data_IF_635311922063
#
_entry.id   IF_635311922063
#
_cell.length_a   1.000
_cell.length_b   1.000
_cell.length_c   1.000
_cell.angle_alpha   90.00
_cell.angle_beta   90.00
_cell.angle_gamma   90.00
#
_symmetry.space_group_name_H-M   'P 1'
#
loop_
_entity.id
_entity.type
_entity.pdbx_description
1 polymer ?
#
# COMPACT_ATOMS: atom_id res chain seq x y z
N UNK A 1 -16.06 -39.44 -17.18
CA UNK A 1 -16.05 -37.70 -16.41
C UNK A 1 -14.81 -37.03 -16.46
N UNK A 2 -13.94 -37.39 -16.11
CA UNK A 2 -12.31 -36.87 -15.88
C UNK A 2 -12.20 -35.29 -16.58
N UNK A 3 -12.09 -36.17 -18.30
CA UNK A 3 -11.99 -34.91 -18.79
C UNK A 3 -12.41 -33.40 -18.94
N UNK A 4 -14.21 -33.26 -18.74
CA UNK A 4 -14.61 -32.31 -17.97
C UNK A 4 -14.34 -31.37 -17.43
N UNK A 5 -14.02 -31.92 -16.19
CA UNK A 5 -13.74 -31.90 -14.79
C UNK A 5 -12.08 -30.85 -14.95
N UNK A 6 -11.23 -31.54 -15.72
CA UNK A 6 -10.13 -30.80 -16.12
C UNK A 6 -10.10 -29.44 -17.01
N UNK A 7 -10.85 -29.71 -17.87
CA UNK A 7 -11.50 -28.48 -18.78
C UNK A 7 -11.52 -27.46 -18.18
N UNK A 8 -12.67 -27.95 -17.48
CA UNK A 8 -12.89 -26.68 -16.29
C UNK A 8 -12.48 -25.98 -15.06
N UNK A 9 -11.14 -26.93 -14.53
CA UNK A 9 -10.51 -26.64 -13.79
C UNK A 9 -8.92 -25.92 -14.96
N UNK A 10 -8.87 -25.85 -15.90
CA UNK A 10 -7.87 -25.36 -16.48
C UNK A 10 -8.52 -23.90 -17.03
N UNK A 11 -10.01 -23.58 -17.24
CA UNK A 11 -10.94 -22.33 -17.35
C UNK A 11 -10.66 -21.77 -16.43
N UNK A 12 -11.32 -22.72 -14.70
CA UNK A 12 -11.38 -21.62 -13.59
C UNK A 12 -9.81 -20.75 -13.48
N UNK A 13 -9.03 -22.10 -13.68
CA UNK A 13 -7.15 -21.17 -13.41
C UNK A 13 -6.83 -20.08 -13.88
N UNK A 14 -7.20 -20.28 -15.59
CA UNK A 14 -7.22 -18.91 -16.65
C UNK A 14 -7.93 -17.96 -16.13
N UNK A 15 -9.07 -17.95 -15.74
CA UNK A 15 -9.73 -17.10 -15.28
C UNK A 15 -9.60 -16.59 -14.18
N UNK A 16 -8.87 -17.33 -13.06
CA UNK A 16 -8.53 -16.48 -11.87
C UNK A 16 -7.01 -15.92 -12.23
N UNK A 17 -6.32 -15.81 -13.24
CA UNK A 17 -4.99 -15.79 -13.40
C UNK A 17 -5.38 -14.44 -14.31
N UNK A 18 -6.23 -13.96 -15.20
CA UNK A 18 -6.46 -12.72 -15.89
C UNK A 18 -6.79 -11.72 -14.94
N UNK A 19 -7.76 -12.35 -13.63
CA UNK A 19 -8.65 -11.60 -12.60
C UNK A 19 -6.91 -10.95 -12.07
N UNK A 20 -6.08 -11.89 -11.60
CA UNK A 20 -4.96 -11.92 -10.88
C UNK A 20 -4.16 -10.27 -11.81
N UNK A 21 -4.13 -10.54 -12.44
CA UNK A 21 -3.13 -9.71 -13.35
C UNK A 21 -3.89 -8.08 -13.50
N UNK A 22 -5.20 -8.55 -13.83
CA UNK A 22 -5.80 -7.16 -13.91
C UNK A 22 -5.97 -6.59 -12.56
N UNK A 23 -5.86 -7.18 -11.48
CA UNK A 23 -6.25 -6.39 -10.18
C UNK A 23 -5.28 -5.96 -9.26
N UNK A 24 -3.79 -7.22 -9.52
CA UNK A 24 -2.94 -6.65 -8.77
C UNK A 24 -2.61 -7.95 -7.39
N UNK A 25 -4.45 -8.22 -7.54
CA UNK A 25 -4.57 -8.89 -5.68
C UNK A 25 -5.60 -9.86 -6.33
N UNK A 26 -5.76 -10.73 -5.12
CA UNK A 26 -6.77 -11.81 -5.45
C UNK A 26 -7.91 -11.17 -5.27
N UNK A 27 -9.16 -12.25 -5.48
CA UNK A 27 -10.40 -12.05 -5.86
C UNK A 27 -11.41 -11.29 -4.62
N UNK A 28 -10.73 -11.82 -3.32
CA UNK A 28 -11.10 -11.17 -1.74
C UNK A 28 -10.32 -9.92 -1.49
N UNK A 29 -9.31 -9.40 -2.06
CA UNK A 29 -8.89 -8.57 -2.00
C UNK A 29 -9.55 -7.19 -3.28
N UNK A 30 -9.73 -7.68 -4.09
CA UNK A 30 -10.11 -6.99 -5.18
C UNK A 30 -11.82 -6.04 -4.53
N UNK A 31 -12.16 -7.01 -3.71
CA UNK A 31 -13.85 -6.41 -3.12
C UNK A 31 -13.52 -5.11 -2.18
N UNK A 32 -12.53 -5.26 -1.92
CA UNK A 32 -11.94 -4.06 -0.55
C UNK A 32 -11.63 -2.86 -1.25
N UNK A 33 -11.13 -2.37 -2.50
CA UNK A 33 -10.62 -1.30 -2.98
C UNK A 33 -11.41 -0.72 -3.88
N UNK A 34 -12.08 0.50 -3.86
CA UNK A 34 -12.75 1.10 -5.03
C UNK A 34 -11.82 2.08 -5.94
N UNK A 35 -12.35 1.92 -6.86
CA UNK A 35 -11.54 3.27 -7.83
C UNK A 35 -11.81 4.25 -7.51
N UNK A 36 -11.13 5.43 -7.78
CA UNK A 36 -11.21 7.12 -7.11
C UNK A 36 -12.33 8.06 -7.83
N UNK A 37 -13.24 8.59 -7.11
CA UNK A 37 -14.17 9.50 -7.54
C UNK A 37 -13.50 10.42 -8.46
N UNK A 38 -11.97 10.84 -8.37
CA UNK A 38 -11.44 11.61 -9.47
C UNK A 38 -11.22 11.35 -10.83
N UNK A 39 -11.26 9.58 -10.54
CA UNK A 39 -10.81 8.67 -12.00
C UNK A 39 -11.88 8.60 -12.32
N UNK A 40 -13.00 8.61 -12.08
CA UNK A 40 -14.45 7.96 -12.49
C UNK A 40 -15.05 9.41 -12.97
N UNK A 41 -14.58 10.76 -12.87
CA UNK A 41 -14.75 11.62 -13.23
C UNK A 41 -14.03 12.12 -14.75
N UNK A 42 -12.67 11.60 -14.28
CA UNK A 42 -12.27 12.14 -15.96
C UNK A 42 -12.75 10.34 -16.92
N UNK A 43 -12.80 9.35 -16.60
CA UNK A 43 -13.33 8.82 -17.02
C UNK A 43 -14.80 8.74 -17.64
N UNK A 44 -15.67 10.09 -16.90
CA UNK A 44 -16.88 9.96 -17.71
C UNK A 44 -16.71 11.18 -18.62
N UNK A 45 -15.60 12.27 -18.59
CA UNK A 45 -15.16 13.34 -19.50
C UNK A 45 -14.76 12.52 -20.77
N UNK A 46 -13.51 11.45 -20.67
CA UNK A 46 -13.34 10.29 -21.75
C UNK A 46 -13.41 9.16 -21.41
N UNK A 47 -14.22 8.79 -21.89
CA UNK A 47 -14.07 6.87 -21.58
C UNK A 47 -12.97 5.93 -22.16
N UNK A 48 -12.82 6.67 -23.58
CA UNK A 48 -11.40 6.21 -24.29
C UNK A 48 -10.21 6.42 -23.89
N UNK A 49 -10.33 7.47 -23.24
CA UNK A 49 -8.50 7.53 -22.76
C UNK A 49 -8.60 7.01 -21.31
N UNK A 50 -9.61 7.27 -20.88
CA UNK A 50 -9.68 7.35 -19.58
C UNK A 50 -10.55 6.11 -18.50
N UNK A 51 -10.26 5.05 -19.74
CA UNK A 51 -11.55 3.58 -18.97
C UNK A 51 -10.38 2.98 -18.65
N UNK A 52 -10.86 1.87 -17.82
CA UNK A 52 -10.30 0.59 -16.99
C UNK A 52 -9.35 0.07 -17.91
N UNK A 53 -7.76 -0.11 -17.80
CA UNK A 53 -6.73 -0.83 -18.53
C UNK A 53 -6.94 -2.63 -17.86
N UNK A 54 -6.09 -2.77 -18.29
CA UNK A 54 -5.64 -4.59 -18.44
C UNK A 54 -5.03 -4.85 -17.24
N UNK A 55 -4.37 -3.95 -16.06
CA UNK A 55 -3.32 -4.08 -15.27
C UNK A 55 -3.27 -3.35 -13.94
N UNK A 56 -3.39 -3.63 -12.77
CA UNK A 56 -3.50 -2.75 -11.34
C UNK A 56 -4.84 -2.38 -11.52
N UNK A 57 -5.95 -2.30 -11.73
CA UNK A 57 -7.01 -1.91 -12.08
C UNK A 57 -8.01 -1.77 -10.74
N UNK A 58 -9.19 -1.00 -10.58
CA UNK A 58 -9.68 -1.04 -9.08
C UNK A 58 -11.43 -1.67 -9.92
N UNK A 59 -12.32 -1.73 -9.23
CA UNK A 59 -13.68 -2.01 -9.28
C UNK A 59 -14.06 -0.84 -8.95
N UNK A 60 -15.51 -0.12 -9.42
CA UNK A 60 -16.09 1.30 -8.82
C UNK A 60 -16.99 0.24 -8.09
N UNK A 61 -17.29 -0.09 -6.83
CA UNK A 61 -17.92 0.01 -5.36
C UNK A 61 -18.30 1.42 -5.11
N UNK A 62 -18.40 2.13 -5.54
CA UNK A 62 -18.66 3.49 -5.25
C UNK A 62 -20.73 3.42 -5.23
N UNK A 63 -21.80 2.62 -5.99
CA UNK A 63 -23.19 2.39 -5.89
C UNK A 63 -23.69 1.86 -4.56
N UNK A 64 -24.73 2.66 -3.87
CA UNK A 64 -25.02 2.13 -3.14
C UNK A 64 -26.16 0.74 -3.09
N UNK A 65 -26.38 0.54 -4.19
CA UNK A 65 -26.73 -1.05 -4.38
C UNK A 65 -26.00 -1.82 -5.15
N UNK A 66 -25.84 -3.32 -4.81
CA UNK A 66 -25.60 -3.89 -5.90
C UNK A 66 -25.51 -4.15 -7.23
N UNK A 67 -26.80 -3.46 -7.49
CA UNK A 67 -26.72 -3.60 -8.98
C UNK A 67 -26.58 -2.12 -9.53
N UNK A 68 -26.38 -0.60 -8.50
CA UNK A 68 -26.01 0.09 -9.08
C UNK A 68 -24.33 -0.18 -8.89
N UNK A 69 -23.94 -1.00 -8.36
CA UNK A 69 -22.08 -1.51 -8.74
C UNK A 69 -22.07 -2.26 -10.08
N UNK A 70 -22.95 -3.18 -9.96
CA UNK A 70 -22.99 -3.87 -11.24
C UNK A 70 -23.20 -3.17 -12.56
N UNK A 71 -24.15 -2.46 -12.43
CA UNK A 71 -24.40 -1.20 -13.92
C UNK A 71 -23.06 -0.26 -14.01
N UNK A 72 -22.57 -0.10 -12.95
CA UNK A 72 -21.55 0.92 -12.86
C UNK A 72 -21.15 1.04 -14.74
N UNK A 73 -20.46 2.07 -15.22
CA UNK A 73 -20.14 1.90 -16.47
C UNK A 73 -18.49 1.49 -16.79
N UNK A 74 -18.24 1.99 -15.33
CA UNK A 74 -16.66 1.37 -15.27
C UNK A 74 -16.35 0.04 -15.31
N UNK A 75 -17.41 -0.50 -14.52
CA UNK A 75 -17.04 -2.36 -14.12
C UNK A 75 -17.55 -2.72 -15.56
N UNK A 76 -18.49 -2.73 -15.98
CA UNK A 76 -19.31 -3.09 -17.60
C UNK A 76 -17.71 -2.89 -18.40
N UNK A 77 -17.04 -1.71 -18.30
CA UNK A 77 -15.90 -1.45 -19.59
C UNK A 77 -14.91 -2.11 -19.17
N UNK A 78 -14.75 -2.29 -17.71
CA UNK A 78 -13.59 -3.67 -16.78
C UNK A 78 -14.11 -5.10 -17.72
N UNK A 79 -15.39 -5.40 -17.45
CA UNK A 79 -15.82 -6.60 -17.47
C UNK A 79 -15.50 -7.09 -19.19
N UNK A 80 -15.97 -6.05 -20.31
CA UNK A 80 -15.86 -6.34 -21.30
C UNK A 80 -14.18 -6.16 -21.91
N UNK A 81 -13.20 -5.31 -21.23
CA UNK A 81 -11.43 -5.47 -21.34
C UNK A 81 -11.23 -6.95 -21.09
N UNK A 82 -11.55 -7.51 -19.52
CA UNK A 82 -11.20 -8.63 -19.55
C UNK A 82 -11.68 -10.14 -20.18
N UNK A 83 -13.07 -9.96 -21.28
CA UNK A 83 -13.36 -10.47 -21.80
C UNK A 83 -12.35 -10.67 -23.31
N UNK A 84 -12.59 -9.13 -23.49
CA UNK A 84 -11.38 -9.21 -25.27
C UNK A 84 -10.36 -9.54 -24.59
N UNK A 85 -9.18 -9.64 -23.67
CA UNK A 85 -8.19 -9.84 -23.53
C UNK A 85 -8.16 -11.96 -22.98
N UNK A 86 -8.98 -12.17 -22.60
CA UNK A 86 -8.98 -13.47 -22.58
C UNK A 86 -9.27 -14.27 -23.84
N UNK A 87 -9.88 -13.33 -24.80
CA UNK A 87 -10.47 -13.64 -26.22
C UNK A 87 -9.26 -13.85 -27.02
N UNK A 88 -8.14 -12.69 -26.79
CA UNK A 88 -6.95 -12.57 -27.40
C UNK A 88 -5.70 -13.89 -27.40
N UNK A 89 -5.49 -13.64 -25.73
CA UNK A 89 -4.35 -14.80 -25.33
C UNK A 89 -5.06 -16.31 -25.31
N UNK A 90 -5.99 -16.81 -25.44
CA UNK A 90 -6.55 -17.93 -25.29
C UNK A 90 -6.89 -18.83 -26.80
N UNK A 91 -5.81 -18.78 -27.30
CA UNK A 91 -5.90 -19.63 -28.36
C UNK A 91 -6.07 -21.10 -28.35
N UNK A 92 -6.83 -21.81 -27.52
CA UNK A 92 -6.94 -22.88 -27.25
C UNK A 92 -8.79 -23.63 -27.63
N UNK A 93 -8.36 -24.52 -28.63
CA UNK A 93 -9.92 -25.11 -29.16
C UNK A 93 -10.73 -25.55 -28.32
N UNK A 94 -10.02 -26.08 -27.15
CA UNK A 94 -11.53 -26.71 -26.00
C UNK A 94 -12.16 -25.14 -25.36
N UNK A 95 -11.74 -23.69 -25.39
CA UNK A 95 -12.47 -22.85 -25.47
C UNK A 95 -12.79 -21.89 -26.56
N UNK A 96 -12.76 -23.06 -28.03
CA UNK A 96 -13.69 -21.91 -28.86
C UNK A 96 -15.16 -22.12 -28.52
N UNK A 97 -16.01 -21.03 -28.52
CA UNK A 97 -17.33 -20.67 -28.58
C UNK A 97 -17.25 -20.22 -26.77
N UNK A 98 -16.59 -20.20 -26.23
CA UNK A 98 -16.94 -19.70 -24.90
C UNK A 98 -17.22 -17.79 -25.07
N UNK A 99 -18.37 -17.81 -24.30
CA UNK A 99 -18.81 -16.62 -23.76
C UNK A 99 -17.75 -16.31 -22.49
N UNK A 100 -16.93 -15.41 -23.39
CA UNK A 100 -15.84 -14.38 -22.23
C UNK A 100 -16.58 -13.66 -21.67
N UNK A 101 -17.51 -12.71 -21.99
CA UNK A 101 -18.28 -11.54 -21.19
C UNK A 101 -18.76 -12.27 -20.76
N UNK A 102 -19.77 -12.97 -20.46
CA UNK A 102 -20.53 -13.54 -19.53
C UNK A 102 -19.35 -14.30 -18.40
N UNK A 103 -18.41 -14.97 -18.61
CA UNK A 103 -17.70 -15.69 -17.58
C UNK A 103 -17.16 -14.94 -16.47
N UNK A 104 -16.65 -13.25 -17.65
CA UNK A 104 -16.44 -12.70 -16.68
C UNK A 104 -17.13 -11.47 -15.11
N UNK A 105 -18.42 -11.57 -16.16
CA UNK A 105 -19.75 -10.88 -15.95
C UNK A 105 -19.89 -11.50 -14.28
N UNK A 106 -20.20 -12.72 -14.60
CA UNK A 106 -20.31 -13.57 -13.18
C UNK A 106 -19.54 -13.87 -12.07
N UNK A 107 -18.40 -13.84 -12.70
CA UNK A 107 -17.13 -13.58 -11.62
C UNK A 107 -16.84 -12.17 -11.12
N UNK A 108 -17.05 -11.10 -11.82
CA UNK A 108 -16.81 -9.58 -11.43
C UNK A 108 -18.31 -9.57 -10.13
N UNK A 109 -19.54 -9.85 -10.71
CA UNK A 109 -21.08 -9.73 -10.07
C UNK A 109 -20.38 -10.60 -8.86
N UNK A 110 -20.17 -11.81 -8.50
CA UNK A 110 -19.59 -12.41 -7.21
C UNK A 110 -19.10 -11.94 -6.09
N UNK A 111 -17.52 -10.89 -6.91
CA UNK A 111 -16.80 -9.88 -6.30
C UNK A 111 -17.68 -8.85 -5.85
N UNK A 112 -18.51 -8.30 -6.51
CA UNK A 112 -19.45 -7.27 -6.05
C UNK A 112 -20.78 -7.62 -5.15
N UNK A 113 -21.29 -8.82 -5.33
CA UNK A 113 -21.67 -9.01 -3.97
C UNK A 113 -21.21 -9.10 -2.85
N UNK A 114 -19.84 -9.95 -2.80
CA UNK A 114 -19.00 -9.74 -1.84
C UNK A 114 -18.55 -8.51 -0.60
N UNK A 115 -18.39 -7.42 -2.05
CA UNK A 115 -18.27 -6.13 -1.22
C UNK A 115 -19.95 -5.73 -0.67
N UNK A 116 -20.81 -5.38 -1.66
CA UNK A 116 -22.05 -5.07 -1.05
C UNK A 116 -22.37 -6.00 -0.04
N UNK A 117 -22.27 -7.14 0.27
CA UNK A 117 -22.62 -7.81 1.31
C UNK A 117 -22.13 -7.42 2.76
N UNK A 118 -20.77 -6.91 2.93
CA UNK A 118 -20.18 -6.19 3.53
C UNK A 118 -20.98 -4.67 4.17
N UNK A 119 -21.78 -4.48 3.61
CA UNK A 119 -22.63 -3.01 4.17
C UNK A 119 -21.61 -1.90 3.71
N UNK A 120 -23.17 -0.77 3.12
CA UNK A 120 -22.93 0.57 2.76
C UNK A 120 -23.37 1.29 4.18
N UNK A 121 -22.26 1.31 5.23
CA UNK A 121 -22.51 1.71 6.26
C UNK A 121 -21.16 2.44 6.41
N UNK A 122 -20.48 3.79 6.06
CA UNK A 122 -20.01 4.71 7.07
C UNK A 122 -18.32 4.13 6.51
N UNK A 123 -18.06 3.20 5.58
CA UNK A 123 -16.49 2.57 5.25
C UNK A 123 -16.25 3.15 4.18
N UNK A 124 -16.44 3.78 3.36
CA UNK A 124 -15.82 3.76 1.93
C UNK A 124 -15.27 5.21 1.77
N UNK A 125 -15.88 6.13 2.76
CA UNK A 125 -14.69 6.98 3.22
C UNK A 125 -13.58 6.50 3.77
N UNK A 126 -13.86 5.79 5.04
CA UNK A 126 -13.02 5.34 5.80
C UNK A 126 -12.14 3.99 4.72
N UNK A 127 -11.94 3.12 3.64
CA UNK A 127 -11.32 2.70 2.75
C UNK A 127 -9.86 3.72 2.13
N UNK A 128 -10.11 5.28 1.63
CA UNK A 128 -9.49 6.58 1.84
C UNK A 128 -8.53 6.69 3.03
N UNK A 129 -9.85 7.07 3.67
CA UNK A 129 -8.80 7.00 5.43
C UNK A 129 -8.60 5.60 6.00
N UNK A 130 -7.88 4.73 5.45
CA UNK A 130 -7.69 3.08 5.70
C UNK A 130 -6.72 3.74 7.53
N UNK A 131 -7.77 3.39 8.37
CA UNK A 131 -6.78 3.81 9.92
C UNK A 131 -5.30 3.13 9.12
N UNK A 132 -4.65 3.87 9.13
CA UNK A 132 -3.00 3.69 8.42
C UNK A 132 -2.30 3.26 9.52
N UNK A 133 -3.15 3.36 11.33
CA UNK A 133 -2.94 3.06 12.00
C UNK A 133 -2.30 1.86 12.57
N UNK A 134 -2.77 0.81 11.91
CA UNK A 134 -2.08 -0.80 11.99
C UNK A 134 -1.21 -0.74 11.49
N UNK A 135 -1.32 -0.77 10.08
CA UNK A 135 0.16 -0.50 9.60
C UNK A 135 1.36 0.24 10.16
N UNK A 136 1.27 1.26 10.69
CA UNK A 136 2.17 1.93 11.33
C UNK A 136 2.58 1.91 12.63
N UNK A 137 2.04 1.03 13.13
CA UNK A 137 1.80 0.41 14.30
C UNK A 137 2.83 -0.89 14.17
N UNK A 138 2.37 -1.58 12.96
CA UNK A 138 2.96 -3.03 12.32
C UNK A 138 4.67 -2.49 12.44
N UNK A 139 4.87 -1.50 11.23
CA UNK A 139 6.08 -0.63 10.92
C UNK A 139 6.72 -0.14 12.39
N UNK A 140 6.57 0.13 13.11
CA UNK A 140 7.17 0.71 14.27
C UNK A 140 8.02 -0.44 15.45
N UNK A 141 6.87 -1.24 15.46
CA UNK A 141 6.68 -2.43 16.28
C UNK A 141 8.30 -3.36 15.21
N UNK A 142 8.33 -3.18 14.34
CA UNK A 142 8.79 -4.04 13.46
C UNK A 142 10.68 -3.38 13.18
N UNK A 143 10.69 -2.27 13.08
CA UNK A 143 11.37 -1.91 13.07
C UNK A 143 12.09 -1.22 14.81
N UNK A 144 11.35 -1.21 15.87
CA UNK A 144 11.98 -1.50 17.36
C UNK A 144 12.41 -3.00 17.61
N UNK A 145 11.99 -3.97 16.95
CA UNK A 145 12.66 -5.37 17.11
C UNK A 145 14.07 -5.26 16.25
N UNK A 146 13.93 -4.64 15.05
CA UNK A 146 15.55 -4.36 14.28
C UNK A 146 16.77 -3.95 15.16
N UNK A 147 15.91 -2.68 16.12
CA UNK A 147 17.21 -1.90 16.30
C UNK A 147 17.31 -1.96 17.96
N UNK A 148 16.60 -2.92 18.89
CA UNK A 148 16.76 -3.77 19.92
C UNK A 148 17.73 -4.73 19.54
N UNK A 149 17.47 -5.91 18.44
CA UNK A 149 18.11 -6.75 18.14
C UNK A 149 19.85 -6.63 17.59
N UNK A 150 19.93 -5.28 17.30
CA UNK A 150 21.03 -4.77 16.82
C UNK A 150 21.63 -4.25 18.49
N UNK A 151 20.87 -3.58 18.98
CA UNK A 151 21.31 -2.89 20.06
C UNK A 151 22.56 -4.23 21.12
N UNK A 152 21.65 -5.29 21.21
CA UNK A 152 21.96 -6.13 21.68
C UNK A 152 23.25 -6.68 21.46
N UNK A 153 23.36 -7.21 19.99
CA UNK A 153 24.36 -7.52 19.50
C UNK A 153 25.70 -6.82 19.24
N UNK A 154 25.26 -5.12 19.68
CA UNK A 154 26.07 -4.47 19.61
C UNK A 154 27.00 -4.50 20.97
N UNK A 155 26.43 -5.02 22.23
CA UNK A 155 26.41 -5.02 23.30
C UNK A 155 27.90 -6.05 23.74
N UNK A 156 26.95 -7.36 22.83
CA UNK A 156 28.10 -8.46 22.59
C UNK A 156 28.99 -8.49 22.32
N UNK A 157 29.38 -7.54 21.27
CA UNK A 157 30.66 -7.51 20.31
C UNK A 157 31.17 -6.12 21.33
N UNK A 158 31.05 -5.99 21.82
CA UNK A 158 31.14 -4.60 22.80
C UNK A 158 31.72 -2.93 21.71
N UNK A 159 30.80 -3.27 20.96
CA UNK A 159 30.87 -2.50 19.58
C UNK A 159 29.95 -0.94 20.10
N UNK A 160 30.83 -0.45 20.91
CA UNK A 160 30.34 1.35 21.74
C UNK A 160 29.77 2.24 20.23
N UNK A 161 29.78 2.32 19.56
CA UNK A 161 29.51 3.46 18.58
C UNK A 161 28.40 2.42 17.54
N UNK A 162 28.05 1.21 17.44
CA UNK A 162 26.97 0.52 17.00
C UNK A 162 26.28 0.46 17.83
N UNK A 163 26.25 0.20 19.52
CA UNK A 163 25.60 0.82 20.44
C UNK A 163 24.77 1.76 20.72
N UNK A 164 25.34 2.92 20.69
CA UNK A 164 24.97 3.96 20.72
C UNK A 164 24.04 4.69 19.03
N UNK A 165 24.52 4.12 18.18
CA UNK A 165 23.81 4.45 16.90
C UNK A 165 22.13 3.87 17.33
N UNK A 166 22.52 2.43 17.68
CA UNK A 166 20.92 1.76 17.94
C UNK A 166 20.07 2.33 19.16
N UNK A 167 21.08 2.57 20.32
CA UNK A 167 19.94 3.09 21.10
C UNK A 167 19.76 4.51 20.87
N UNK A 168 20.18 5.50 19.59
CA UNK A 168 19.66 6.57 18.84
C UNK A 168 18.51 6.08 18.19
N UNK A 169 18.43 5.46 17.54
CA UNK A 169 17.45 4.88 16.58
C UNK A 169 16.09 4.08 17.64
N UNK A 170 16.34 3.82 18.71
CA UNK A 170 15.47 3.04 19.30
C UNK A 170 14.44 4.31 20.26
N UNK A 171 15.77 5.38 20.50
CA UNK A 171 15.03 6.76 21.21
C UNK A 171 13.99 7.34 20.34
N UNK A 172 14.69 7.33 19.14
CA UNK A 172 14.28 8.29 18.15
C UNK A 172 12.05 7.43 17.62
N UNK A 173 12.24 5.67 17.52
CA UNK A 173 11.83 5.63 17.15
C UNK A 173 10.61 5.61 17.97
N UNK A 174 10.70 5.32 19.65
CA UNK A 174 9.82 5.53 20.76
C UNK A 174 9.34 7.28 20.50
N UNK A 175 9.77 8.09 20.49
CA UNK A 175 9.02 9.21 20.67
C UNK A 175 8.52 9.88 19.22
N UNK A 176 9.06 9.08 17.92
CA UNK A 176 7.81 9.75 17.07
C UNK A 176 6.60 8.77 16.67
N UNK A 177 6.82 7.13 17.55
CA UNK A 177 6.06 6.50 17.52
C UNK A 177 4.96 5.94 16.50
N UNK A 178 3.97 5.65 16.06
CA UNK A 178 3.62 5.26 15.21
C UNK A 178 3.35 6.49 14.13
N UNK A 179 2.62 7.64 14.98
CA UNK A 179 2.54 8.53 14.12
C UNK A 179 3.76 9.19 13.11
N UNK A 180 5.01 9.08 13.43
CA UNK A 180 6.16 9.29 12.69
C UNK A 180 6.90 7.96 11.77
N UNK A 181 5.64 7.57 11.67
CA UNK A 181 6.02 6.31 10.56
C UNK A 181 5.21 7.07 9.18
N UNK A 182 6.14 6.74 8.53
CA UNK A 182 5.72 7.21 6.63
C UNK A 182 4.80 5.93 6.12
N UNK A 183 3.86 7.10 5.60
CA UNK A 183 2.77 6.23 4.57
C UNK A 183 3.36 5.63 3.66
N UNK A 184 2.83 4.42 2.75
CA UNK A 184 3.28 3.77 2.08
C UNK A 184 1.80 3.76 0.73
N UNK A 185 2.15 3.30 -0.45
CA UNK A 185 1.31 3.30 -1.39
C UNK A 185 2.02 1.91 -2.18
N UNK A 186 0.86 1.52 -2.61
CA UNK A 186 1.59 0.78 -3.83
C UNK A 186 1.44 1.15 -5.14
N UNK A 187 2.38 0.79 -5.83
CA UNK A 187 2.32 0.92 -7.14
C UNK A 187 3.21 0.46 -8.45
N UNK A 188 3.07 1.14 -9.76
CA UNK A 188 4.28 0.33 -10.27
C UNK A 188 5.30 1.16 -10.98
N UNK A 189 6.68 0.68 -10.89
CA UNK A 189 7.42 1.99 -11.60
C UNK A 189 8.17 1.45 -12.44
N UNK A 190 8.53 1.20 -13.94
CA UNK A 190 9.42 0.78 -15.07
C UNK A 190 8.71 -0.85 -15.14
N UNK A 191 7.81 -1.19 -14.68
CA UNK A 191 6.92 -2.28 -15.35
C UNK A 191 7.27 -3.39 -13.89
N UNK A 192 8.00 -2.71 -12.71
CA UNK A 192 8.09 -3.65 -11.43
C UNK A 192 7.18 -2.88 -10.50
N UNK A 193 6.64 -3.72 -9.55
CA UNK A 193 6.06 -3.73 -8.80
C UNK A 193 6.92 -2.72 -7.57
N UNK A 194 6.34 -1.06 -7.06
CA UNK A 194 6.90 -0.98 -6.16
C UNK A 194 5.99 -0.42 -4.99
N UNK A 195 6.68 0.09 -3.65
CA UNK A 195 6.00 0.69 -2.67
C UNK A 195 6.89 2.00 -2.84
N UNK A 196 5.59 3.00 -3.04
CA UNK A 196 5.90 4.09 -2.87
C UNK A 196 5.84 4.77 -1.20
N UNK A 197 7.37 5.20 -1.00
CA UNK A 197 7.03 5.82 0.91
C UNK A 197 6.87 7.32 0.39
N UNK A 198 6.18 7.99 1.13
CA UNK A 198 5.68 9.02 1.50
C UNK A 198 6.59 9.76 2.78
N UNK A 199 6.82 10.84 2.80
CA UNK A 199 7.61 11.63 3.69
C UNK A 199 6.78 12.34 4.50
N UNK A 200 6.99 12.69 5.92
CA UNK A 200 6.07 13.17 6.26
C UNK A 200 6.33 15.08 6.43
N UNK A 201 5.62 15.75 6.72
CA UNK A 201 5.81 17.32 6.39
C UNK A 201 6.36 18.14 7.63
N UNK A 202 6.12 17.72 8.72
CA UNK A 202 6.84 17.38 10.25
C UNK A 202 8.38 16.98 10.31
N UNK A 203 8.31 15.93 10.05
CA UNK A 203 9.57 15.32 10.11
C UNK A 203 10.89 15.84 9.43
N UNK A 204 12.04 15.47 9.88
CA UNK A 204 13.18 15.92 9.56
C UNK A 204 14.12 15.18 8.80
N UNK A 205 13.84 15.34 7.58
CA UNK A 205 14.45 14.46 6.27
C UNK A 205 15.30 13.28 6.96
N UNK A 206 16.45 13.69 7.67
CA UNK A 206 17.71 12.84 8.27
C UNK A 206 16.53 11.24 8.97
N UNK A 207 15.50 11.32 9.41
CA UNK A 207 14.96 9.85 9.74
C UNK A 207 14.79 9.27 8.51
N UNK A 208 14.52 9.30 7.68
CA UNK A 208 14.53 9.26 6.38
C UNK A 208 15.58 8.24 5.93
N UNK A 209 16.40 8.75 5.93
CA UNK A 209 17.67 7.89 5.52
C UNK A 209 18.26 7.01 6.39
N UNK A 210 17.43 7.52 8.17
CA UNK A 210 17.89 6.38 9.38
C UNK A 210 16.97 4.96 9.55
N UNK A 211 15.89 5.66 9.03
CA UNK A 211 14.75 4.34 8.72
C UNK A 211 14.78 3.22 7.80
N UNK A 212 15.40 4.36 6.56
CA UNK A 212 15.52 3.47 5.52
C UNK A 212 17.26 2.31 5.71
N UNK A 213 17.89 2.58 6.57
CA UNK A 213 19.13 1.72 7.27
C UNK A 213 18.57 0.68 7.92
N UNK A 214 17.32 1.27 9.26
CA UNK A 214 16.49 0.30 9.60
C UNK A 214 16.17 -1.12 9.22
N UNK A 215 15.73 -0.43 7.91
CA UNK A 215 14.64 -1.51 7.27
C UNK A 215 15.85 -2.15 6.53
N UNK A 216 16.19 -1.81 6.09
CA UNK A 216 17.53 -2.53 4.94
C UNK A 216 18.63 -3.76 5.69
N UNK A 217 18.87 -3.34 7.16
CA UNK A 217 19.55 -4.04 8.23
C UNK A 217 18.97 -5.86 8.01
N UNK A 218 18.25 -5.99 7.81
CA UNK A 218 17.77 -7.91 8.11
C UNK A 218 18.80 -8.17 6.62
N UNK A 219 18.56 -7.43 5.88
CA UNK A 219 19.06 -8.05 4.22
C UNK A 219 20.53 -7.88 4.26
N UNK A 220 20.96 -6.58 5.10
CA UNK A 220 22.71 -7.08 5.23
C UNK A 220 23.12 -7.67 5.69
N UNK A 221 22.81 -7.78 7.22
CA UNK A 221 23.03 -8.80 8.71
C UNK A 221 22.27 -10.15 8.59
N UNK A 222 22.73 -11.14 7.86
CA UNK A 222 22.22 -11.96 7.39
C UNK A 222 22.57 -13.41 8.41
N UNK A 223 24.08 -12.96 8.89
CA UNK A 223 24.01 -13.96 10.07
C UNK A 223 23.13 -13.58 11.42
N UNK A 224 22.32 -12.35 11.64
CA UNK A 224 21.46 -11.97 12.76
C UNK A 224 20.39 -12.24 12.36
N UNK A 225 20.30 -12.23 11.43
CA UNK A 225 18.54 -11.87 10.61
C UNK A 225 18.50 -12.87 9.56
N UNK A 226 17.65 -14.54 10.19
CA UNK A 226 16.60 -15.54 9.29
C UNK A 226 15.99 -14.65 8.17
N UNK A 227 16.18 -14.65 6.77
CA UNK A 227 15.30 -14.39 5.79
C UNK A 227 14.34 -15.63 5.43
N UNK A 228 13.23 -15.33 6.15
CA UNK A 228 12.25 -16.50 5.86
C UNK A 228 11.56 -15.69 4.99
N UNK A 229 10.71 -16.21 4.19
CA UNK A 229 9.39 -15.83 3.05
C UNK A 229 9.67 -15.12 2.09
N UNK A 230 8.47 -14.41 1.25
CA UNK A 230 8.94 -13.53 0.28
C UNK A 230 9.70 -12.09 0.19
N UNK A 231 10.51 -12.11 -1.12
CA UNK A 231 11.29 -10.60 -1.35
C UNK A 231 10.43 -9.73 -1.17
N UNK A 232 11.39 -8.64 -0.09
CA UNK A 232 10.73 -6.96 -0.13
C UNK A 232 10.67 -6.63 -1.37
N UNK A 233 9.39 -6.29 -1.66
CA UNK A 233 9.32 -4.66 -2.92
C UNK A 233 10.26 -4.30 -2.70
N UNK A 234 10.98 -3.25 -3.80
CA UNK A 234 11.29 -2.25 -4.12
C UNK A 234 10.65 -0.84 -3.49
N UNK A 235 11.21 -0.42 -2.96
CA UNK A 235 10.47 0.99 -2.08
C UNK A 235 11.65 2.23 -2.43
N UNK A 236 10.57 2.97 -3.48
CA UNK A 236 10.77 4.42 -4.29
C UNK A 236 10.18 4.88 -3.35
N UNK A 237 11.09 6.53 -2.84
CA UNK A 237 11.01 7.11 -2.36
C UNK A 237 10.30 8.32 -3.45
N UNK A 238 9.41 9.22 -3.14
CA UNK A 238 8.49 10.26 -3.86
C UNK A 238 8.64 11.47 -3.06
N UNK A 239 8.63 12.45 -3.47
CA UNK A 239 8.53 13.61 -3.11
C UNK A 239 7.43 14.44 -2.16
N UNK A 240 6.39 13.57 -2.00
CA UNK A 240 5.00 13.85 -1.80
C UNK A 240 5.17 13.45 -0.15
N UNK A 241 4.56 14.49 0.54
CA UNK A 241 4.21 15.02 1.61
C UNK A 241 2.94 14.59 2.34
N UNK A 242 3.00 14.32 3.38
CA UNK A 242 1.89 13.44 3.82
C UNK A 242 1.55 14.04 5.36
N UNK A 243 0.74 15.41 5.39
CA UNK A 243 0.31 16.12 6.23
C UNK A 243 -0.11 15.60 7.82
N UNK A 244 0.86 15.60 8.89
CA UNK A 244 0.00 15.06 9.83
C UNK A 244 0.59 15.45 11.07
N UNK A 245 -0.32 15.27 12.23
CA UNK A 245 0.28 16.27 13.18
C UNK A 245 1.08 15.34 13.82
N UNK A 246 2.06 15.84 14.84
CA UNK A 246 3.01 15.42 15.65
C UNK A 246 2.99 14.92 16.72
N UNK A 247 3.66 13.88 16.78
CA UNK A 247 3.41 13.21 18.45
C UNK A 247 3.77 14.64 19.55
N UNK A 248 2.92 14.46 20.42
CA UNK A 248 3.05 15.36 21.51
C UNK A 248 4.24 15.53 22.17
N UNK A 249 5.11 16.58 22.98
CA UNK A 249 6.34 16.60 23.33
C UNK A 249 7.60 15.89 22.42
N UNK A 250 7.08 16.28 21.29
CA UNK A 250 8.71 15.72 20.56
C UNK A 250 9.65 16.81 20.24
N UNK A 251 11.23 16.47 20.54
CA UNK A 251 12.36 17.68 20.35
C UNK A 251 12.17 18.18 19.19
N UNK A 252 12.50 19.83 19.38
CA UNK A 252 12.23 20.77 17.98
C UNK A 252 13.48 19.72 17.40
N UNK A 253 14.59 19.29 17.60
CA UNK A 253 15.43 18.65 16.49
C UNK A 253 14.32 17.54 15.34
N UNK A 254 13.65 16.97 16.04
CA UNK A 254 12.97 16.05 14.94
C UNK A 254 12.23 16.69 14.04
N UNK A 255 11.80 18.04 14.28
CA UNK A 255 10.95 18.71 13.11
C UNK A 255 12.22 18.94 11.75
N UNK A 256 11.21 19.08 10.72
CA UNK A 256 11.36 19.98 9.51
C UNK A 256 12.19 21.04 10.00
N UNK A 257 13.09 22.23 9.93
CA UNK A 257 13.28 23.40 10.12
C UNK A 257 12.23 24.60 9.40
N UNK A 258 11.80 24.12 8.27
CA UNK A 258 10.57 24.82 7.42
C UNK A 258 9.18 24.71 8.27
N UNK A 259 9.10 23.41 9.03
CA UNK A 259 7.35 23.66 9.84
C UNK A 259 7.49 24.16 11.15
N UNK A 260 8.61 24.10 11.99
CA UNK A 260 8.89 24.93 12.54
C UNK A 260 8.90 26.75 12.49
N UNK A 261 9.08 27.12 11.46
CA UNK A 261 8.60 28.26 10.59
C UNK A 261 7.39 28.23 10.45
N UNK A 262 6.78 27.56 9.77
CA UNK A 262 5.79 27.84 9.73
C UNK A 262 4.78 27.51 10.74
N UNK A 263 5.06 26.81 11.73
CA UNK A 263 4.20 26.97 13.22
C UNK A 263 4.47 28.36 13.67
N UNK A 264 5.45 29.21 13.86
CA UNK A 264 6.14 30.45 14.39
C UNK A 264 5.17 31.58 13.46
N UNK A 265 4.76 31.48 12.10
CA UNK A 265 4.25 32.34 11.30
C UNK A 265 2.63 32.25 11.40
N UNK A 266 2.48 31.13 12.26
CA UNK A 266 1.02 30.75 12.42
C UNK A 266 0.42 29.87 11.39
N UNK A 267 1.35 29.48 10.31
CA UNK A 267 0.75 28.85 8.99
C UNK A 267 0.52 27.01 9.78
N UNK A 268 0.93 26.56 10.50
CA UNK A 268 0.60 25.10 11.31
C UNK A 268 0.26 25.09 12.47
N UNK A 269 -0.33 24.76 13.01
CA UNK A 269 -1.30 24.62 14.66
C UNK A 269 0.49 24.37 15.57
N UNK A 270 0.10 24.97 16.30
CA UNK A 270 1.19 25.34 17.44
C UNK A 270 1.03 23.81 18.65
N UNK A 271 2.35 23.44 18.49
CA UNK A 271 2.43 22.18 19.15
C UNK A 271 3.66 22.13 20.37
N UNK A 272 2.69 21.44 21.34
CA UNK A 272 4.28 21.42 22.59
C UNK A 272 5.04 20.44 22.53
N UNK A 273 6.09 21.80 22.69
CA UNK A 273 7.71 20.95 21.90
C UNK A 273 8.33 20.39 23.10
N UNK A 274 8.93 18.94 22.80
CA UNK A 274 9.49 18.10 23.92
C UNK A 274 11.16 19.17 24.54
N UNK A 275 11.64 18.75 25.35
CA UNK A 275 13.04 19.33 25.75
C UNK A 275 13.91 18.63 24.56
N UNK A 276 14.98 19.69 24.06
CA UNK A 276 15.90 19.68 23.60
C UNK A 276 17.06 18.63 24.06
N UNK A 277 17.05 17.04 23.61
CA UNK A 277 18.06 16.27 24.16
C UNK A 277 18.75 15.61 23.53
N UNK A 278 19.19 16.20 21.79
CA UNK A 278 20.13 15.59 21.09
C UNK A 278 20.52 16.24 19.99
N UNK A 279 21.46 16.54 19.65
CA UNK A 279 21.97 17.07 17.87
C UNK A 279 21.84 15.63 17.12
N UNK A 280 21.34 15.94 16.03
CA UNK A 280 21.45 14.66 14.77
C UNK A 280 22.59 15.25 14.18
N UNK A 281 23.47 14.10 14.54
CA UNK A 281 24.86 13.74 13.83
C UNK A 281 24.95 14.15 12.43
N UNK A 282 25.05 15.11 11.81
CA UNK A 282 25.29 15.28 10.62
C UNK A 282 26.26 14.37 10.10
#
# INVERSE_FOLDING_TARGET
MGHRNEIQNTLNSLGRQIIYDAFGCNITDASRCSISLDRLARYHEDPQLYGPGTLAEKLDLNGHTLEEMKMSPWNQSLIHRLAMKAQREVISPQFAGLDWHQFFQERIHRILRSAAARGTDVDQRAYAERDLSPARHRKLQYRMQIAATMQKYSREANDEKMQDLWAFVLRSLSQLNADGMSDEEEGIECDEQVTFVHDLDFRHPDFRRLFEKVDDTRSLEKDIFNQSGRHRRRRVAIHRLSERKPPPALSPTFYRPSYLLAMQRGDKEKVQLGPEDYSISR
#
